data_IF_122326463559
#
_entry.id   IF_122326463559
#
_cell.length_a   1.000
_cell.length_b   1.000
_cell.length_c   1.000
_cell.angle_alpha   90.00
_cell.angle_beta   90.00
_cell.angle_gamma   90.00
#
_symmetry.space_group_name_H-M   'P 1'
#
loop_
_entity.id
_entity.type
_entity.pdbx_description
1 polymer ?
#
# COMPACT_ATOMS: atom_id res chain seq x y z
N UNK A 1 -3.05 -9.59 6.68
CA UNK A 1 -4.08 -9.53 6.52
C UNK A 1 -3.80 -9.52 4.86
N UNK A 2 -3.27 -8.50 3.53
CA UNK A 2 -2.49 -9.02 2.32
C UNK A 2 -2.08 -10.20 1.79
N UNK A 3 -1.36 -10.29 2.85
CA UNK A 3 -0.26 -11.55 2.38
C UNK A 3 -1.01 -13.00 2.52
N UNK A 4 -2.15 -12.85 3.72
CA UNK A 4 -2.93 -14.13 3.95
C UNK A 4 -3.55 -14.30 2.47
N UNK A 5 -4.64 -13.05 2.13
CA UNK A 5 -5.24 -13.30 1.04
C UNK A 5 -4.66 -13.28 -0.07
N UNK A 6 -3.39 -13.00 -0.56
CA UNK A 6 -2.75 -13.71 -1.23
C UNK A 6 -2.53 -14.39 -1.11
N UNK A 7 -1.55 -15.83 -0.45
CA UNK A 7 -1.27 -16.95 0.03
C UNK A 7 -2.82 -18.04 -0.54
N UNK A 8 -3.53 -17.40 0.07
CA UNK A 8 -5.14 -18.49 -0.63
C UNK A 8 -5.94 -18.07 -1.67
N UNK A 9 -4.72 -16.97 -2.32
CA UNK A 9 -5.86 -16.91 -3.84
C UNK A 9 -6.98 -16.17 -3.38
N UNK A 10 -7.56 -15.61 -2.29
CA UNK A 10 -8.57 -14.60 -2.06
C UNK A 10 -9.05 -13.33 -2.69
N UNK A 11 -9.24 -13.04 -3.82
CA UNK A 11 -9.20 -11.82 -4.53
C UNK A 11 -10.40 -11.49 -4.24
N UNK A 12 -11.28 -11.66 -3.48
CA UNK A 12 -12.44 -10.93 -3.00
C UNK A 12 -11.77 -10.28 -1.71
N UNK A 13 -10.89 -10.60 -0.58
CA UNK A 13 -10.78 -10.32 -0.13
C UNK A 13 -9.79 -9.05 -0.01
N UNK A 14 -8.77 -9.32 -0.86
CA UNK A 14 -7.90 -8.01 -1.22
C UNK A 14 -8.62 -6.80 -1.47
N UNK A 15 -9.77 -7.16 -2.69
CA UNK A 15 -10.82 -6.20 -3.22
C UNK A 15 -11.84 -5.59 -1.94
N UNK A 16 -12.16 -6.04 -0.90
CA UNK A 16 -12.84 -5.56 0.46
C UNK A 16 -11.72 -4.53 1.28
N UNK A 17 -10.57 -5.70 1.20
CA UNK A 17 -9.44 -4.46 1.97
C UNK A 17 -8.88 -3.26 1.10
N UNK A 18 -9.03 -3.44 -0.33
CA UNK A 18 -9.27 -2.17 -0.90
C UNK A 18 -9.93 -1.00 -0.92
N UNK A 19 -11.12 -1.47 -0.55
CA UNK A 19 -12.12 -1.07 -0.45
C UNK A 19 -12.30 0.13 1.16
N UNK A 20 -11.61 -0.68 1.95
CA UNK A 20 -11.50 0.03 3.19
C UNK A 20 -10.88 1.29 3.43
N UNK A 21 -9.50 0.80 2.79
CA UNK A 21 -8.44 1.44 2.49
C UNK A 21 -8.95 3.16 1.87
N UNK A 22 -9.61 2.89 0.45
CA UNK A 22 -10.13 3.69 -0.19
C UNK A 22 -10.95 4.66 0.48
N UNK A 23 -12.07 3.89 1.34
CA UNK A 23 -12.90 4.90 1.96
C UNK A 23 -12.34 5.79 3.38
N UNK A 24 -11.12 5.31 3.95
CA UNK A 24 -10.29 6.02 5.33
C UNK A 24 -9.79 7.25 4.76
N UNK A 25 -9.11 7.39 3.74
CA UNK A 25 -8.47 8.03 3.06
C UNK A 25 -8.42 9.83 2.94
N UNK A 26 -9.34 10.07 2.67
CA UNK A 26 -10.24 11.12 2.31
C UNK A 26 -10.18 12.21 3.61
N UNK A 27 -10.14 11.23 4.95
CA UNK A 27 -9.67 12.04 6.02
C UNK A 27 -8.73 11.51 6.79
N UNK A 28 -7.52 11.30 5.98
CA UNK A 28 -6.39 10.48 6.90
C UNK A 28 -5.76 11.94 7.47
N UNK A 29 -5.04 11.40 8.21
CA UNK A 29 -3.39 12.25 9.01
C UNK A 29 -2.56 12.14 7.72
N UNK A 30 -1.86 13.20 7.40
CA UNK A 30 -0.77 12.86 6.47
C UNK A 30 0.15 11.23 6.94
N UNK A 31 0.36 10.82 8.09
CA UNK A 31 0.63 9.88 8.52
C UNK A 31 -0.19 8.67 7.96
N UNK A 32 -1.17 8.52 8.19
CA UNK A 32 -2.58 7.59 8.18
C UNK A 32 -2.63 7.49 6.45
N UNK A 33 -2.75 8.66 5.79
CA UNK A 33 -2.24 8.66 4.63
C UNK A 33 -1.30 7.69 3.67
N UNK A 34 0.18 8.11 4.56
CA UNK A 34 1.36 7.27 3.93
C UNK A 34 1.06 6.27 4.20
N UNK A 35 0.51 5.65 5.30
CA UNK A 35 0.24 3.98 5.95
C UNK A 35 -1.05 3.19 5.11
N UNK A 36 -2.14 4.17 4.49
CA UNK A 36 -3.10 3.56 3.47
C UNK A 36 -2.16 3.41 2.16
N UNK A 37 -1.13 4.48 1.60
CA UNK A 37 -0.67 4.36 0.24
C UNK A 37 -0.41 2.90 0.29
N UNK A 38 0.86 2.66 1.33
CA UNK A 38 1.61 1.57 1.52
C UNK A 38 1.08 0.49 1.81
N UNK A 39 -0.58 0.35 2.00
CA UNK A 39 -1.40 -0.87 2.64
C UNK A 39 -2.14 -0.84 0.46
N UNK A 40 -2.29 0.17 0.55
CA UNK A 40 -2.88 0.09 -1.13
C UNK A 40 -2.32 -0.50 -2.41
N UNK A 41 -0.32 -0.17 -1.92
CA UNK A 41 0.70 -0.97 -3.21
C UNK A 41 1.03 -2.64 -2.82
N UNK A 42 0.94 -2.37 -1.39
CA UNK A 42 0.94 -4.21 -1.21
C UNK A 42 -0.53 -4.99 -1.99
N UNK A 43 -1.58 -4.13 -1.86
CA UNK A 43 -2.66 -5.24 -2.58
C UNK A 43 -2.60 -5.10 -3.97
N UNK A 44 -2.08 -3.90 -4.54
CA UNK A 44 -1.55 -3.86 -5.83
C UNK A 44 -1.11 -5.22 -6.54
N UNK A 45 0.12 -4.58 -5.65
CA UNK A 45 1.48 -6.14 -5.76
C UNK A 45 0.61 -7.51 -5.57
N UNK A 46 0.28 -7.19 -5.08
CA UNK A 46 -0.70 -9.15 -4.42
C UNK A 46 -1.06 -9.28 -5.91
N UNK A 47 -2.28 -8.02 -5.94
CA UNK A 47 -3.26 -8.67 -7.45
C UNK A 47 -2.57 -8.69 -8.81
N UNK A 48 -1.35 -8.01 -8.92
CA UNK A 48 -0.65 -8.49 -9.92
C UNK A 48 0.32 -9.50 -9.84
N UNK A 49 0.31 -9.93 -8.76
CA UNK A 49 1.33 -11.50 -9.00
C UNK A 49 0.27 -12.80 -9.02
N UNK A 50 -1.31 -12.23 -8.63
CA UNK A 50 -2.09 -13.19 -8.82
C UNK A 50 -2.75 -13.29 -10.39
N UNK A 51 -2.14 -12.55 -11.78
CA UNK A 51 -2.35 -12.51 -12.42
C UNK A 51 -3.05 -11.46 -13.37
N UNK A 52 -3.17 -10.45 -12.28
CA UNK A 52 -3.72 -9.18 -12.25
C UNK A 52 -2.83 -8.23 -12.70
N UNK A 53 -3.34 -6.82 -13.63
CA UNK A 53 -2.69 -5.84 -14.46
C UNK A 53 -1.27 -5.26 -13.48
N UNK A 54 -0.61 -4.70 -14.25
CA UNK A 54 1.15 -3.88 -13.31
C UNK A 54 0.30 -2.60 -12.74
N UNK A 55 0.35 -2.52 -11.69
CA UNK A 55 -0.01 -1.00 -11.19
C UNK A 55 0.84 -0.31 -11.89
N UNK A 56 0.22 0.94 -12.38
CA UNK A 56 0.99 2.09 -12.39
C UNK A 56 1.22 3.22 -11.29
N UNK A 57 2.48 3.96 -11.49
CA UNK A 57 2.40 5.39 -10.59
C UNK A 57 2.62 4.97 -9.33
N UNK A 58 2.88 3.42 -8.68
CA UNK A 58 3.45 3.07 -7.14
C UNK A 58 5.02 3.72 -6.68
N UNK A 59 5.65 3.94 -7.87
CA UNK A 59 6.85 4.98 -7.68
C UNK A 59 6.71 6.08 -7.39
N UNK A 60 5.84 6.83 -7.78
CA UNK A 60 6.12 8.20 -6.88
C UNK A 60 5.06 8.32 -5.61
N UNK A 61 3.74 7.24 -5.91
CA UNK A 61 3.27 7.00 -4.59
C UNK A 61 3.98 6.86 -3.17
N UNK A 62 4.43 5.93 -3.38
CA UNK A 62 5.81 4.91 -2.27
C UNK A 62 6.73 6.50 -1.82
N UNK A 63 7.10 6.66 -2.93
CA UNK A 63 8.38 8.11 -2.86
C UNK A 63 7.78 9.26 -1.86
N UNK A 64 6.12 9.74 -2.12
CA UNK A 64 5.51 10.78 -0.98
C UNK A 64 5.25 9.73 0.01
N UNK A 65 5.10 8.88 0.16
CA UNK A 65 4.52 8.07 1.57
C UNK A 65 5.84 7.76 2.24
N UNK A 66 6.78 7.09 1.49
CA UNK A 66 8.24 7.69 2.21
C UNK A 66 8.99 9.19 2.85
N UNK A 67 8.89 9.86 2.10
CA UNK A 67 9.01 11.28 2.60
C UNK A 67 8.03 11.75 3.65
N UNK A 68 6.98 11.69 3.59
CA UNK A 68 5.26 12.20 4.61
C UNK A 68 6.40 11.42 6.04
N UNK A 69 6.54 9.82 6.16
CA UNK A 69 6.67 9.31 7.39
C UNK A 69 7.95 9.66 7.52
N UNK A 70 9.20 10.53 7.01
CA UNK A 70 10.27 10.73 7.44
C UNK A 70 10.11 12.31 7.84
N UNK A 71 9.39 13.17 7.50
CA UNK A 71 9.14 14.67 8.13
C UNK A 71 8.46 14.40 9.14
N UNK A 72 7.46 12.87 9.89
CA UNK A 72 6.71 13.28 10.68
C UNK A 72 7.62 12.17 11.48
N UNK A 73 8.87 11.65 11.06
CA UNK A 73 9.72 10.98 12.17
C UNK A 73 9.64 9.51 12.61
N UNK A 74 8.47 8.95 11.16
CA UNK A 74 8.38 7.57 11.65
C UNK A 74 9.00 6.45 10.88
N UNK A 75 10.27 6.27 10.73
CA UNK A 75 11.48 6.06 9.68
C UNK A 75 11.30 4.21 9.64
N UNK A 76 10.21 3.29 10.46
CA UNK A 76 9.89 2.24 10.05
C UNK A 76 8.74 2.27 8.86
N UNK A 77 8.05 3.46 8.81
CA UNK A 77 7.21 3.39 7.68
C UNK A 77 7.68 3.87 6.21
N UNK A 78 8.31 4.75 6.81
CA UNK A 78 9.15 4.89 5.40
C UNK A 78 10.06 4.02 4.63
N UNK A 79 11.01 2.93 5.38
CA UNK A 79 11.76 1.54 5.14
C UNK A 79 10.80 0.95 4.59
N UNK A 80 9.86 0.65 5.03
CA UNK A 80 8.55 -0.36 3.92
C UNK A 80 8.08 0.40 3.15
N UNK A 81 8.39 1.33 2.48
CA UNK A 81 7.82 2.28 1.57
C UNK A 81 8.59 1.97 0.51
N UNK A 82 9.74 2.15 0.83
CA UNK A 82 11.65 2.00 0.03
C UNK A 82 11.43 0.36 -0.12
N UNK A 83 11.15 -0.25 0.93
CA UNK A 83 10.72 -1.57 0.60
C UNK A 83 10.24 -2.12 -0.65
N UNK A 84 8.97 -1.43 -0.48
CA UNK A 84 8.22 -1.92 -1.56
C UNK A 84 8.53 -1.14 -3.27
N UNK A 85 9.53 -0.37 -3.29
CA UNK A 85 9.97 0.36 -4.17
C UNK A 85 10.59 -0.22 -4.86
N UNK A 86 11.64 -1.53 -4.05
CA UNK A 86 12.59 -2.34 -4.96
C UNK A 86 12.17 -3.71 -5.01
N UNK A 87 10.71 -3.85 -4.54
CA UNK A 87 9.64 -5.45 -4.61
C UNK A 87 9.60 -5.70 -5.93
#
# INVERSE_FOLDING_TARGET
>A
EVALAEAVKDTTALMTLETRLRARMSEATPLDWAADQIGMAEIQLARHRLGGTAPADLGLILAEAAMTARELGVEALADRAEALLNA
#
